data_IF_265742119510
#
_entry.id   IF_265742119510
#
_cell.length_a   1.000
_cell.length_b   1.000
_cell.length_c   1.000
_cell.angle_alpha   90.00
_cell.angle_beta   90.00
_cell.angle_gamma   90.00
#
_symmetry.space_group_name_H-M   'P 1'
#
loop_
_entity.id
_entity.type
_entity.pdbx_description
1 polymer ?
#
# COMPACT_ATOMS: atom_id res chain seq x y z
N UNK A 1 27.31 -17.07 -5.89
CA UNK A 1 26.76 -18.07 -4.90
C UNK A 1 26.17 -18.86 -5.26
N UNK A 2 25.48 -19.85 -4.86
CA UNK A 2 23.90 -20.73 -5.04
C UNK A 2 23.42 -20.13 -3.82
N UNK A 3 22.17 -20.16 -3.62
CA UNK A 3 20.89 -20.13 -2.74
C UNK A 3 20.28 -21.26 -3.35
N UNK A 4 19.64 -21.85 -2.27
CA UNK A 4 18.89 -22.62 -2.05
C UNK A 4 17.64 -22.24 -1.61
N UNK A 5 16.41 -22.23 -2.50
CA UNK A 5 14.85 -21.85 -2.80
C UNK A 5 14.58 -22.92 -2.75
N UNK A 6 12.65 -22.97 -2.18
CA UNK A 6 11.84 -23.55 -2.70
C UNK A 6 11.15 -23.14 -3.97
N UNK A 7 9.97 -23.00 -4.73
CA UNK A 7 9.57 -23.01 -5.92
C UNK A 7 8.87 -21.58 -6.00
N UNK A 8 7.90 -21.46 -4.73
CA UNK A 8 7.49 -20.56 -3.92
C UNK A 8 8.42 -19.24 -3.68
N UNK A 9 9.13 -19.77 -3.24
CA UNK A 9 10.54 -18.61 -3.33
C UNK A 9 11.20 -18.07 -4.34
N UNK A 10 11.48 -19.09 -5.84
CA UNK A 10 11.60 -18.74 -6.76
C UNK A 10 10.66 -17.63 -7.11
N UNK A 11 9.49 -17.66 -7.30
CA UNK A 11 8.13 -17.43 -8.34
C UNK A 11 8.38 -15.83 -7.54
N UNK A 12 8.57 -15.54 -5.76
CA UNK A 12 8.35 -14.39 -5.39
C UNK A 12 9.13 -13.58 -5.81
N UNK A 13 10.93 -14.07 -5.95
CA UNK A 13 11.45 -13.53 -6.45
C UNK A 13 11.40 -12.99 -8.13
N UNK A 14 10.94 -14.00 -8.78
CA UNK A 14 11.23 -13.68 -10.11
C UNK A 14 9.53 -12.74 -10.27
N UNK A 15 8.67 -12.72 -9.73
CA UNK A 15 7.78 -11.17 -9.47
C UNK A 15 8.65 -9.84 -9.42
N UNK A 16 9.16 -10.20 -8.10
CA UNK A 16 10.14 -8.90 -7.84
C UNK A 16 10.66 -8.32 -9.16
N UNK A 17 11.88 -9.25 -9.81
CA UNK A 17 12.64 -9.20 -10.41
C UNK A 17 12.07 -8.27 -11.60
N UNK A 18 10.63 -8.89 -11.90
CA UNK A 18 9.99 -7.97 -12.98
C UNK A 18 9.61 -6.68 -12.99
N UNK A 19 9.17 -6.66 -11.73
CA UNK A 19 9.01 -5.34 -11.14
C UNK A 19 10.20 -4.50 -11.08
N UNK A 20 11.16 -4.53 -10.93
CA UNK A 20 12.41 -3.87 -10.09
C UNK A 20 13.24 -3.23 -11.75
N UNK A 21 12.84 -3.56 -12.82
CA UNK A 21 13.30 -2.77 -14.20
C UNK A 21 14.83 -3.43 -14.39
N UNK A 22 15.26 -4.24 -13.59
CA UNK A 22 16.84 -4.96 -14.36
C UNK A 22 16.63 -5.66 -14.58
N UNK A 23 18.04 -5.72 -15.44
CA UNK A 23 18.81 -6.04 -16.93
C UNK A 23 18.96 -7.60 -16.54
N UNK A 24 18.92 -8.32 -15.18
CA UNK A 24 19.46 -9.44 -15.24
C UNK A 24 18.68 -10.13 -13.89
N UNK A 25 18.41 -11.52 -13.24
CA UNK A 25 18.12 -11.70 -12.18
C UNK A 25 19.19 -12.01 -11.07
N UNK A 26 20.37 -12.44 -11.46
CA UNK A 26 21.72 -12.62 -10.66
C UNK A 26 21.89 -10.79 -9.96
N UNK A 27 21.65 -10.17 -11.24
CA UNK A 27 21.84 -8.46 -10.56
C UNK A 27 20.78 -8.03 -9.48
N UNK A 28 19.67 -8.57 -10.00
CA UNK A 28 18.44 -7.93 -8.79
C UNK A 28 19.02 -8.93 -7.68
N UNK A 29 18.99 -10.22 -7.95
CA UNK A 29 19.38 -10.74 -6.57
C UNK A 29 20.14 -10.26 -5.65
N UNK A 30 21.45 -9.92 -6.21
CA UNK A 30 22.82 -9.49 -5.37
C UNK A 30 22.67 -7.64 -4.90
N UNK A 31 22.08 -6.83 -5.51
CA UNK A 31 21.27 -5.77 -5.00
C UNK A 31 20.68 -6.13 -3.69
N UNK A 32 19.32 -7.12 -4.13
CA UNK A 32 18.54 -7.12 -2.96
C UNK A 32 19.69 -7.59 -1.86
N UNK A 33 20.48 -8.04 -1.82
CA UNK A 33 21.25 -9.14 -0.86
C UNK A 33 21.90 -8.20 -0.30
N UNK A 34 23.10 -6.92 -1.05
CA UNK A 34 23.97 -6.04 -0.91
C UNK A 34 23.18 -4.82 0.08
N UNK A 35 22.25 -4.25 -0.97
CA UNK A 35 21.36 -3.10 -0.82
C UNK A 35 20.18 -3.18 -0.08
N UNK A 36 19.75 -4.39 -0.15
CA UNK A 36 18.46 -4.70 0.88
C UNK A 36 18.14 -3.98 2.28
N UNK A 37 17.59 -3.00 2.14
CA UNK A 37 17.19 -2.62 3.78
C UNK A 37 16.07 -3.80 4.13
N UNK A 38 16.94 -4.10 5.31
CA UNK A 38 16.23 -4.88 6.26
C UNK A 38 15.46 -3.65 7.04
N UNK A 39 13.88 -3.59 6.56
CA UNK A 39 12.89 -2.21 6.82
C UNK A 39 12.40 -2.97 8.43
N UNK A 40 12.80 -3.00 9.28
CA UNK A 40 11.70 -3.54 10.66
C UNK A 40 10.47 -2.78 10.88
N UNK A 41 9.42 -3.24 10.22
CA UNK A 41 8.16 -2.27 10.05
C UNK A 41 7.73 -2.15 12.02
N UNK A 42 7.60 -1.19 12.91
CA UNK A 42 6.61 -1.51 13.66
C UNK A 42 5.46 -2.00 13.62
N UNK A 43 5.20 -3.01 13.88
CA UNK A 43 3.32 -3.45 13.43
C UNK A 43 2.61 -2.40 14.03
N UNK A 44 2.83 -1.94 15.54
CA UNK A 44 1.71 -1.42 16.44
C UNK A 44 1.39 -0.06 15.48
N UNK A 45 2.46 0.37 15.31
CA UNK A 45 2.82 2.19 14.59
C UNK A 45 2.03 1.81 12.97
N UNK A 46 2.27 0.75 12.43
CA UNK A 46 1.44 0.56 11.50
C UNK A 46 0.17 0.44 11.30
N UNK A 47 -0.42 -0.52 12.87
CA UNK A 47 -2.00 -0.45 12.93
C UNK A 47 -2.64 0.59 13.31
N UNK A 48 -1.34 1.89 14.65
CA UNK A 48 -2.24 3.27 14.57
C UNK A 48 -2.42 4.07 13.31
N UNK A 49 -1.76 3.85 12.38
CA UNK A 49 -1.41 4.47 11.14
C UNK A 49 -3.00 3.99 10.09
N UNK A 50 -3.64 2.43 10.14
CA UNK A 50 -4.65 2.17 9.63
C UNK A 50 -5.70 2.58 10.38
N UNK A 51 -5.69 2.45 11.82
CA UNK A 51 -6.80 3.47 12.47
C UNK A 51 -7.34 4.93 12.27
N UNK A 52 -6.25 5.41 12.36
CA UNK A 52 -6.45 6.99 11.83
C UNK A 52 -7.07 7.29 10.81
N UNK A 53 -6.28 6.15 9.63
CA UNK A 53 -6.81 6.77 8.00
C UNK A 53 -7.92 6.18 8.28
N UNK A 54 -8.97 5.01 8.98
CA UNK A 54 -10.11 4.52 8.99
C UNK A 54 -11.03 5.14 9.61
N UNK A 55 -10.39 6.41 10.69
CA UNK A 55 -11.22 7.44 11.45
C UNK A 55 -11.41 8.43 10.91
N UNK A 56 -10.32 8.55 10.23
CA UNK A 56 -10.58 9.94 8.72
C UNK A 56 -11.64 9.88 7.58
N UNK A 57 -11.61 8.12 7.16
CA UNK A 57 -12.56 7.70 6.43
C UNK A 57 -14.04 8.06 6.58
N UNK A 58 -14.45 7.17 7.45
CA UNK A 58 -15.58 7.10 8.42
C UNK A 58 -16.50 9.08 8.39
N UNK A 59 -15.56 9.87 9.54
CA UNK A 59 -15.71 11.48 9.88
C UNK A 59 -15.75 11.86 8.24
N UNK A 60 -15.13 11.88 6.79
CA UNK A 60 -15.55 12.17 5.76
C UNK A 60 -17.28 11.82 5.54
N UNK A 61 -16.94 10.24 5.40
CA UNK A 61 -18.52 9.81 5.47
C UNK A 61 -19.43 10.40 5.87
N UNK A 62 -19.43 10.56 7.01
CA UNK A 62 -20.47 11.26 7.86
C UNK A 62 -20.87 12.69 7.52
N UNK A 63 -20.00 13.49 6.84
CA UNK A 63 -19.82 14.88 6.38
C UNK A 63 -20.70 15.43 5.40
N UNK A 64 -20.27 14.07 4.70
CA UNK A 64 -20.85 14.00 3.02
C UNK A 64 -22.45 13.21 3.28
N UNK A 65 -22.95 13.14 3.79
CA UNK A 65 -24.05 12.32 4.92
C UNK A 65 -25.06 13.25 5.40
N UNK A 66 -24.27 14.39 6.31
CA UNK A 66 -25.20 15.38 6.19
C UNK A 66 -25.12 16.47 5.71
N UNK A 67 -23.97 16.68 4.60
CA UNK A 67 -24.22 17.96 3.55
C UNK A 67 -25.26 17.51 2.23
N UNK A 68 -25.21 16.52 1.65
CA UNK A 68 -26.18 15.77 1.32
C UNK A 68 -27.61 15.94 1.71
N UNK A 69 -27.81 16.00 3.25
CA UNK A 69 -29.48 15.88 3.74
C UNK A 69 -29.92 17.29 3.47
N UNK A 70 -29.05 18.12 3.22
CA UNK A 70 -29.54 20.06 3.24
C UNK A 70 -29.16 20.18 1.55
N UNK A 71 -28.08 19.75 0.99
CA UNK A 71 -27.34 20.53 -0.88
C UNK A 71 -26.80 19.20 -1.32
N UNK A 72 -27.25 18.86 -2.97
CA UNK A 72 -26.75 17.80 -3.25
C UNK A 72 -25.68 18.29 -4.57
N UNK A 73 -25.54 19.68 -3.97
CA UNK A 73 -24.25 20.51 -5.58
C UNK A 73 -22.87 20.02 -5.22
N UNK A 74 -22.57 19.24 -4.12
CA UNK A 74 -21.61 19.17 -3.51
C UNK A 74 -20.80 17.46 -3.96
N UNK A 75 -21.66 17.28 -5.16
CA UNK A 75 -21.56 15.61 -5.18
C UNK A 75 -20.43 15.04 -5.76
N UNK A 76 -20.10 15.74 -6.64
CA UNK A 76 -18.45 16.09 -7.45
C UNK A 76 -17.47 16.20 -6.40
N UNK A 77 -17.65 16.96 -5.61
CA UNK A 77 -16.49 17.43 -5.18
C UNK A 77 -16.18 16.10 -4.15
N UNK A 78 -17.67 15.58 -3.43
CA UNK A 78 -17.33 14.31 -2.40
C UNK A 78 -16.62 13.34 -2.59
N UNK A 79 -16.99 12.69 -4.54
CA UNK A 79 -16.32 11.51 -5.04
C UNK A 79 -15.33 12.17 -5.30
N UNK A 80 -14.59 12.70 -5.83
CA UNK A 80 -13.19 13.25 -5.88
C UNK A 80 -12.87 13.02 -4.24
N UNK A 81 -13.00 13.81 -3.33
CA UNK A 81 -12.43 13.45 -2.20
C UNK A 81 -12.46 11.69 -1.70
N UNK A 82 -13.47 10.98 -2.34
CA UNK A 82 -13.50 9.65 -1.81
C UNK A 82 -12.46 8.80 -2.63
N UNK A 83 -12.30 9.09 -3.63
CA UNK A 83 -11.19 8.69 -4.84
C UNK A 83 -9.82 8.96 -4.10
N UNK A 84 -9.59 10.02 -3.72
CA UNK A 84 -8.05 10.46 -3.21
C UNK A 84 -8.03 9.70 -1.76
N UNK A 85 -9.03 9.95 -0.97
CA UNK A 85 -9.09 8.56 0.28
C UNK A 85 -8.54 7.20 -0.51
N UNK A 86 -9.42 7.12 -1.00
CA UNK A 86 -8.77 5.23 -1.80
C UNK A 86 -7.30 5.31 -2.00
N UNK A 87 -6.96 6.30 -3.16
CA UNK A 87 -5.32 6.56 -3.46
C UNK A 87 -4.45 6.39 -1.87
N UNK A 88 -4.86 7.02 -0.78
CA UNK A 88 -3.93 6.76 0.53
C UNK A 88 -4.68 4.86 1.16
N UNK A 89 -5.63 4.49 0.99
CA UNK A 89 -5.99 3.93 1.87
C UNK A 89 -5.36 2.43 0.79
N UNK A 90 -5.12 2.55 -0.18
CA UNK A 90 -4.94 1.12 -1.04
C UNK A 90 -3.56 0.38 -0.83
N UNK A 91 -2.48 1.69 -0.78
CA UNK A 91 -0.79 1.01 -0.35
C UNK A 91 -1.21 0.75 1.52
N UNK A 92 -1.82 1.17 2.26
CA UNK A 92 -1.67 0.47 3.31
C UNK A 92 -2.24 -0.48 3.52
N UNK A 93 -3.34 -1.19 2.78
CA UNK A 93 -3.43 -2.53 3.03
C UNK A 93 -2.50 -3.39 2.19
N UNK A 94 -1.50 -2.70 1.38
CA UNK A 94 -0.71 -3.38 1.28
C UNK A 94 0.50 -3.92 2.17
N UNK A 95 0.47 -3.19 2.99
CA UNK A 95 1.21 -3.68 4.67
C UNK A 95 0.67 -4.32 5.41
N UNK A 96 -0.67 -4.40 5.44
CA UNK A 96 -1.32 -5.25 6.27
C UNK A 96 -1.06 -7.12 6.06
N UNK A 97 -1.32 -7.20 5.00
CA UNK A 97 -1.60 -8.72 3.81
C UNK A 97 -0.42 -9.25 4.07
#
# INVERSE_FOLDING_TARGET
>A
MKIRVTDEELEAFKRKYKNSGMRTFSGFVRAMLLDGYIVHFNEDKLHEIYRLATSISNNINQIIVQVSSNDNSFDSDFAEIKEKMAQIWQPLNYFYM
#
